data_IF_201447229736
#
_entry.id   IF_201447229736
#
_cell.length_a   1.000
_cell.length_b   1.000
_cell.length_c   1.000
_cell.angle_alpha   90.00
_cell.angle_beta   90.00
_cell.angle_gamma   90.00
#
_symmetry.space_group_name_H-M   'P 1'
#
loop_
_entity.id
_entity.type
_entity.pdbx_description
1 polymer ?
#
# COMPACT_ATOMS: atom_id res chain seq x y z
N UNK A 1 45.27 -19.53 -15.84
CA UNK A 1 45.51 -20.57 -14.67
C UNK A 1 45.68 -19.87 -13.08
N UNK A 2 44.90 -19.21 -12.54
CA UNK A 2 44.30 -19.86 -11.44
C UNK A 2 44.81 -20.10 -10.41
N UNK A 3 44.19 -20.15 -9.40
CA UNK A 3 44.26 -20.43 -8.20
C UNK A 3 45.04 -19.62 -7.07
N UNK A 4 44.68 -19.14 -5.86
CA UNK A 4 45.43 -18.87 -4.39
C UNK A 4 45.53 -17.21 -4.34
N UNK A 5 44.34 -16.91 -4.57
CA UNK A 5 43.64 -15.64 -3.23
C UNK A 5 42.18 -16.32 -2.95
N UNK A 6 42.56 -17.18 -1.99
CA UNK A 6 41.12 -17.67 -1.12
C UNK A 6 41.35 -17.41 0.14
N UNK A 7 40.30 -16.42 0.80
CA UNK A 7 40.19 -16.44 2.57
C UNK A 7 41.41 -15.07 3.03
N UNK A 8 40.84 -14.12 3.67
CA UNK A 8 39.94 -13.97 4.49
C UNK A 8 39.30 -12.30 5.13
N UNK A 9 38.54 -12.36 5.03
CA UNK A 9 37.68 -11.16 6.13
C UNK A 9 38.34 -9.57 6.25
N UNK A 10 37.51 -8.85 5.77
CA UNK A 10 36.92 -8.11 6.48
C UNK A 10 35.42 -7.47 5.39
N UNK A 11 34.36 -7.95 5.76
CA UNK A 11 33.88 -6.89 7.17
C UNK A 11 33.06 -5.77 6.55
N UNK A 12 32.41 -5.10 5.82
CA UNK A 12 31.27 -4.11 5.61
C UNK A 12 30.12 -5.14 5.35
N UNK A 13 29.39 -5.20 6.15
CA UNK A 13 27.51 -5.03 6.02
C UNK A 13 27.34 -3.71 5.40
N UNK A 14 27.36 -3.51 4.16
CA UNK A 14 26.61 -2.43 3.77
C UNK A 14 25.24 -2.72 3.64
N UNK A 15 24.13 -1.70 3.98
CA UNK A 15 22.99 -2.37 4.23
C UNK A 15 22.20 -2.83 2.98
N UNK A 16 21.95 -3.98 2.81
CA UNK A 16 20.89 -4.69 1.41
C UNK A 16 19.85 -4.40 1.88
N UNK A 17 19.48 -3.01 1.10
CA UNK A 17 18.19 -2.69 0.99
C UNK A 17 17.92 -1.36 0.16
N UNK A 18 18.02 -1.28 -1.55
CA UNK A 18 18.10 0.00 -1.65
C UNK A 18 18.02 -0.66 -3.45
N UNK A 19 17.77 -1.69 -3.45
CA UNK A 19 17.45 -1.87 -5.14
C UNK A 19 16.55 -0.48 -5.56
N UNK A 20 17.03 -0.13 -6.47
CA UNK A 20 16.44 1.10 -7.16
C UNK A 20 15.73 0.41 -8.44
N UNK A 21 14.47 0.42 -8.34
CA UNK A 21 13.62 -0.67 -8.80
C UNK A 21 13.77 0.44 -10.34
N UNK A 22 14.46 -0.08 -11.61
CA UNK A 22 14.66 0.37 -12.76
C UNK A 22 13.48 0.03 -13.93
N UNK A 23 12.48 -0.43 -13.20
CA UNK A 23 11.33 -0.69 -14.36
C UNK A 23 10.00 -0.92 -13.13
N UNK A 24 8.89 -1.84 -13.97
CA UNK A 24 7.34 -1.97 -13.26
C UNK A 24 8.02 -2.98 -12.38
N UNK A 25 7.19 -2.98 -11.14
CA UNK A 25 7.16 -3.86 -9.98
C UNK A 25 5.69 -4.50 -9.82
N UNK A 26 5.76 -5.73 -9.22
CA UNK A 26 4.49 -6.17 -8.86
C UNK A 26 4.69 -6.96 -7.15
N UNK A 27 3.75 -6.52 -6.42
CA UNK A 27 3.90 -6.91 -4.82
C UNK A 27 2.34 -7.40 -4.91
N UNK A 28 2.42 -8.31 -3.68
CA UNK A 28 1.14 -9.31 -3.19
C UNK A 28 1.05 -8.91 -2.03
N UNK A 29 0.14 -8.14 -1.41
CA UNK A 29 -0.28 -8.01 0.47
C UNK A 29 -1.19 -9.17 0.18
N UNK A 30 -0.60 -9.42 1.18
CA UNK A 30 -1.48 -11.11 2.08
C UNK A 30 -1.33 -10.68 3.51
N UNK A 31 -3.12 -11.66 3.82
CA UNK A 31 -2.94 -11.02 6.10
C UNK A 31 -2.21 -12.38 6.22
N UNK A 32 -2.01 -11.47 7.37
CA UNK A 32 -0.94 -12.88 8.27
C UNK A 32 -2.13 -13.83 8.45
N UNK A 33 -1.43 -15.14 8.20
CA UNK A 33 -2.21 -16.26 9.14
C UNK A 33 -2.94 -16.81 10.41
N UNK A 34 -2.54 -15.88 11.43
CA UNK A 34 -2.49 -15.75 12.64
C UNK A 34 -2.87 -14.77 13.27
N UNK A 35 -2.59 -13.17 12.25
CA UNK A 35 -3.05 -12.01 13.13
C UNK A 35 -3.57 -10.73 11.97
N UNK A 36 -5.05 -11.08 11.85
CA UNK A 36 -5.87 -10.47 11.21
C UNK A 36 -5.36 -8.96 11.16
N UNK A 37 -4.80 -8.25 11.79
CA UNK A 37 -4.28 -6.98 12.11
C UNK A 37 -3.06 -6.63 11.31
N UNK A 38 -2.18 -7.49 10.87
CA UNK A 38 -0.81 -7.75 9.85
C UNK A 38 -0.97 -7.89 8.68
N UNK A 39 -0.78 -7.28 7.58
CA UNK A 39 -0.77 -7.18 5.96
C UNK A 39 0.93 -7.61 6.08
N UNK A 40 1.32 -8.57 4.97
CA UNK A 40 2.76 -8.84 4.90
C UNK A 40 2.38 -8.37 2.86
N UNK A 41 3.63 -7.53 2.71
CA UNK A 41 3.84 -7.27 1.18
C UNK A 41 5.35 -8.04 0.79
N UNK A 42 4.90 -8.86 -0.10
CA UNK A 42 6.10 -9.43 -0.95
C UNK A 42 6.30 -9.73 -2.20
N UNK A 43 7.40 -9.25 -3.01
CA UNK A 43 7.28 -9.58 -4.41
C UNK A 43 6.05 -10.82 -5.01
N UNK A 44 5.60 -10.33 -5.47
CA UNK A 44 5.05 -11.83 -6.61
C UNK A 44 6.12 -12.45 -6.93
N UNK A 45 5.83 -14.08 -6.76
CA UNK A 45 6.80 -15.38 -6.53
C UNK A 45 7.33 -15.63 -5.73
N UNK A 46 7.46 -14.47 -4.93
CA UNK A 46 8.43 -14.81 -3.79
C UNK A 46 8.13 -16.04 -3.34
N UNK A 47 8.83 -17.07 -2.61
CA UNK A 47 8.59 -18.52 -1.64
C UNK A 47 7.59 -18.30 -0.33
N UNK A 48 6.69 -18.80 0.02
CA UNK A 48 5.79 -18.85 0.99
C UNK A 48 6.78 -18.47 1.87
N UNK A 49 7.76 -18.73 2.78
CA UNK A 49 8.57 -18.62 3.98
C UNK A 49 9.29 -17.79 3.88
N UNK A 50 9.12 -16.46 2.36
CA UNK A 50 9.81 -15.38 2.55
C UNK A 50 9.49 -14.22 3.34
N UNK A 51 10.67 -13.87 4.05
CA UNK A 51 10.53 -12.36 4.83
C UNK A 51 9.83 -11.23 4.00
N UNK A 52 8.88 -10.71 4.77
CA UNK A 52 8.05 -9.92 4.08
C UNK A 52 9.43 -8.58 3.78
N UNK A 53 8.79 -8.00 2.50
CA UNK A 53 9.68 -6.58 2.28
C UNK A 53 9.18 -5.17 3.08
N UNK A 54 7.77 -5.26 3.62
CA UNK A 54 7.29 -4.58 4.49
C UNK A 54 5.86 -5.26 5.07
N UNK A 55 5.40 -4.57 6.35
CA UNK A 55 4.70 -4.98 7.03
C UNK A 55 3.39 -4.00 7.10
N UNK A 56 2.33 -3.94 7.11
CA UNK A 56 1.30 -3.07 7.69
C UNK A 56 0.57 -3.91 8.41
N UNK A 57 0.86 -3.16 9.67
CA UNK A 57 0.11 -3.39 11.35
C UNK A 57 -1.20 -2.34 11.29
N UNK A 58 -2.72 -2.64 11.24
CA UNK A 58 -3.78 -2.29 11.27
C UNK A 58 -3.83 -1.72 12.84
N UNK A 59 -3.96 -0.59 13.75
CA UNK A 59 -4.31 -0.48 14.75
C UNK A 59 -5.76 -0.14 15.42
N UNK A 60 -6.05 -0.32 16.67
CA UNK A 60 -6.92 -0.94 17.37
C UNK A 60 -8.54 -0.84 16.87
N UNK A 61 -8.39 0.14 15.86
CA UNK A 61 -10.28 0.35 15.51
C UNK A 61 -10.14 0.17 14.12
N UNK A 62 -8.98 -0.40 12.60
CA UNK A 62 -8.71 0.30 11.65
C UNK A 62 -8.82 1.20 11.30
N UNK A 63 -8.74 2.31 12.09
CA UNK A 63 -8.45 3.83 11.69
C UNK A 63 -7.26 4.65 11.34
N UNK A 64 -6.03 3.60 11.98
CA UNK A 64 -4.54 3.64 12.12
C UNK A 64 -3.67 2.51 11.15
N UNK A 65 -2.85 2.78 10.48
CA UNK A 65 -1.98 2.18 9.84
C UNK A 65 -0.86 2.24 10.09
N UNK A 66 0.13 1.31 10.77
CA UNK A 66 1.58 1.65 10.25
C UNK A 66 2.04 0.64 9.56
N UNK A 67 3.21 1.15 8.99
CA UNK A 67 4.40 -0.01 7.58
C UNK A 67 5.44 0.31 8.19
N UNK A 68 6.02 -0.98 8.12
CA UNK A 68 7.52 -1.41 8.58
C UNK A 68 7.95 -1.54 7.53
N UNK A 69 9.46 -1.26 7.64
CA UNK A 69 10.21 -2.16 6.44
C UNK A 69 10.39 -3.51 7.28
N UNK A 70 9.87 -4.73 6.73
CA UNK A 70 10.76 -5.90 6.89
C UNK A 70 9.57 -6.37 7.69
N UNK A 71 10.48 -6.72 9.01
CA UNK A 71 8.87 -7.50 10.33
C UNK A 71 8.76 -6.43 10.76
N UNK A 72 7.61 -6.41 11.77
CA UNK A 72 7.27 -5.31 12.55
C UNK A 72 7.74 -4.96 13.82
N UNK A 73 8.84 -3.81 14.19
CA UNK A 73 9.46 -3.37 14.97
C UNK A 73 9.39 -1.84 15.13
N UNK A 74 9.33 -1.57 16.07
CA UNK A 74 9.21 -0.21 16.45
C UNK A 74 10.00 1.06 15.53
N UNK A 75 11.72 0.50 15.51
CA UNK A 75 12.83 0.42 14.69
C UNK A 75 12.34 0.95 12.91
N UNK A 76 11.64 0.01 12.88
CA UNK A 76 10.93 -0.44 11.13
C UNK A 76 10.35 0.30 10.58
N UNK A 77 10.19 1.43 11.33
CA UNK A 77 8.40 2.36 11.14
C UNK A 77 9.21 3.05 10.01
N UNK A 78 8.66 2.92 9.09
CA UNK A 78 9.17 3.95 7.73
C UNK A 78 7.75 4.92 7.62
N UNK A 79 6.61 4.49 7.66
CA UNK A 79 4.88 4.88 7.24
C UNK A 79 4.39 5.00 8.27
N UNK A 80 3.19 6.06 8.27
CA UNK A 80 1.61 5.66 9.21
C UNK A 80 0.99 6.62 8.57
N UNK A 81 -0.69 6.07 8.56
CA UNK A 81 -1.77 6.55 7.86
C UNK A 81 -3.30 6.49 8.98
N UNK A 82 -3.59 7.58 9.11
CA UNK A 82 -4.78 8.29 10.02
C UNK A 82 -5.87 8.41 9.36
N UNK A 83 -7.28 7.40 9.36
CA UNK A 83 -8.20 8.13 8.61
C UNK A 83 -9.30 8.51 9.46
N UNK A 84 -9.89 10.02 8.73
CA UNK A 84 -10.92 10.40 9.44
C UNK A 84 -11.89 10.58 8.89
N UNK A 85 -12.87 9.55 9.07
CA UNK A 85 -14.17 9.24 8.60
C UNK A 85 -15.10 10.99 8.77
N UNK A 86 -15.38 11.24 9.49
CA UNK A 86 -16.42 12.93 9.83
C UNK A 86 -15.36 13.67 8.17
N UNK A 87 -14.41 13.29 7.95
CA UNK A 87 -14.14 14.71 6.92
C UNK A 87 -13.67 13.88 5.77
N UNK A 88 -13.90 12.15 5.41
CA UNK A 88 -13.54 11.71 4.45
C UNK A 88 -12.00 12.22 4.41
N UNK A 89 -10.66 12.02 4.89
CA UNK A 89 -9.48 12.20 4.77
C UNK A 89 -8.81 11.37 5.42
N UNK A 90 -7.57 10.99 4.79
CA UNK A 90 -6.63 10.11 5.40
C UNK A 90 -5.45 10.90 5.27
N UNK A 91 -4.47 11.28 6.89
CA UNK A 91 -3.45 11.95 7.04
C UNK A 91 -2.16 10.47 6.56
N UNK A 92 -1.52 10.91 5.68
CA UNK A 92 -0.34 9.83 5.73
C UNK A 92 0.30 10.41 5.53
N UNK A 93 1.96 9.95 6.42
CA UNK A 93 2.90 10.15 6.35
C UNK A 93 4.11 8.96 6.03
N UNK A 94 4.88 9.57 4.96
CA UNK A 94 5.84 8.48 4.54
C UNK A 94 7.31 9.39 4.99
N UNK A 95 8.39 8.21 5.67
CA UNK A 95 9.70 8.79 6.43
C UNK A 95 9.43 10.56 7.12
N UNK A 96 8.25 10.61 7.38
CA UNK A 96 7.87 11.88 8.26
C UNK A 96 7.69 13.08 7.05
N UNK A 97 6.97 12.70 6.09
CA UNK A 97 6.83 13.42 4.74
C UNK A 97 5.22 13.95 5.15
N UNK A 98 4.42 14.80 5.39
CA UNK A 98 3.31 14.22 6.02
C UNK A 98 2.41 15.03 4.36
N UNK A 99 1.41 14.04 3.98
CA UNK A 99 0.49 14.36 3.23
C UNK A 99 -1.14 13.80 3.08
N UNK A 100 -1.68 14.66 2.91
CA UNK A 100 -3.33 14.02 2.97
C UNK A 100 -4.29 13.84 1.74
N UNK A 101 -4.80 12.29 1.78
CA UNK A 101 -5.73 11.73 1.00
C UNK A 101 -6.81 12.45 1.11
N UNK A 102 -7.76 12.77 0.03
CA UNK A 102 -8.79 13.48 0.41
C UNK A 102 -10.17 12.70 -0.75
N UNK A 103 -10.65 12.05 0.02
CA UNK A 103 -12.04 11.92 -0.66
C UNK A 103 -12.86 12.44 -1.66
N UNK A 104 -13.42 12.34 -2.83
CA UNK A 104 -14.47 13.19 -3.72
C UNK A 104 -15.85 12.44 -3.93
N UNK A 105 -16.40 12.51 -2.67
CA UNK A 105 -17.74 11.51 -2.99
C UNK A 105 -18.51 11.75 -4.64
N UNK A 106 -18.10 13.09 -5.18
CA UNK A 106 -19.07 13.15 -6.66
C UNK A 106 -18.27 12.16 -7.72
N UNK A 107 -17.14 12.00 -7.38
CA UNK A 107 -16.23 11.36 -8.45
C UNK A 107 -15.88 9.39 -7.66
N UNK A 108 -15.93 9.89 -6.48
CA UNK A 108 -15.56 8.03 -5.91
C UNK A 108 -14.03 8.18 -5.78
N UNK A 109 -13.40 9.11 -6.11
CA UNK A 109 -12.19 9.46 -6.34
C UNK A 109 -11.09 9.55 -5.17
N UNK A 110 -10.17 9.34 -5.01
CA UNK A 110 -9.10 9.66 -3.41
C UNK A 110 -7.60 10.57 -4.20
N UNK A 111 -7.69 11.70 -4.03
CA UNK A 111 -6.68 12.28 -4.45
C UNK A 111 -5.27 13.19 -3.60
N UNK A 112 -4.45 12.91 -3.58
CA UNK A 112 -3.04 14.22 -3.06
C UNK A 112 -2.12 14.19 -3.96
N UNK A 113 -1.10 15.42 -3.12
CA UNK A 113 -0.54 15.27 -3.42
C UNK A 113 0.74 15.40 -2.54
N UNK A 114 2.18 15.66 -3.36
CA UNK A 114 3.55 15.62 -2.68
C UNK A 114 4.13 16.01 -3.35
N UNK A 115 5.63 15.97 -2.90
CA UNK A 115 6.98 16.77 -3.57
C UNK A 115 6.78 16.28 -5.17
N UNK A 116 6.47 14.63 -5.38
CA UNK A 116 6.58 14.19 -6.82
C UNK A 116 5.96 15.22 -7.77
N UNK A 117 4.43 15.15 -7.26
CA UNK A 117 3.20 15.82 -7.88
C UNK A 117 2.17 15.23 -7.26
N UNK A 118 1.04 15.68 -8.02
CA UNK A 118 -0.15 15.10 -7.80
C UNK A 118 -0.29 13.71 -8.45
N UNK A 119 -1.53 13.31 -7.48
CA UNK A 119 -1.88 12.06 -7.73
C UNK A 119 -3.75 11.57 -7.73
N UNK A 120 -3.92 10.69 -7.95
CA UNK A 120 -5.46 10.54 -8.23
C UNK A 120 -5.76 8.96 -8.16
N UNK A 121 -6.23 8.31 -6.77
CA UNK A 121 -6.99 7.32 -7.38
C UNK A 121 -8.17 7.10 -7.55
N UNK A 122 -8.72 6.09 -8.96
CA UNK A 122 -9.37 6.11 -9.48
C UNK A 122 -10.46 4.37 -9.10
N UNK A 123 -11.95 4.19 -8.90
CA UNK A 123 -11.99 2.81 -9.17
C UNK A 123 -12.42 2.56 -10.94
N UNK A 124 -11.58 1.30 -10.69
CA UNK A 124 -11.58 1.13 -11.95
C UNK A 124 -13.08 0.36 -12.33
N UNK A 125 -13.58 1.46 -13.64
CA UNK A 125 -15.63 1.21 -13.92
C UNK A 125 -15.63 -0.16 -14.18
N UNK A 126 -14.85 -1.04 -15.07
CA UNK A 126 -14.83 -2.48 -15.71
C UNK A 126 -14.76 -3.39 -13.96
N UNK A 127 -14.44 -3.27 -13.27
CA UNK A 127 -14.15 -4.41 -12.59
C UNK A 127 -15.53 -3.93 -11.19
N UNK A 128 -15.22 -2.87 -11.48
CA UNK A 128 -15.74 -2.21 -10.21
C UNK A 128 -15.23 -2.14 -8.35
N UNK A 129 -13.76 -3.31 -8.49
CA UNK A 129 -13.94 -3.66 -7.56
C UNK A 129 -11.89 -3.03 -7.45
N UNK A 130 -11.04 -3.20 -8.59
CA UNK A 130 -10.01 -2.08 -8.85
C UNK A 130 -9.48 -1.26 -8.39
N UNK A 131 -8.58 -0.37 -8.20
CA UNK A 131 -7.98 0.77 -8.15
C UNK A 131 -7.05 1.34 -8.36
N UNK A 132 -7.02 2.35 -9.14
CA UNK A 132 -6.09 2.72 -10.68
C UNK A 132 -5.44 3.73 -10.02
N UNK A 133 -4.10 4.23 -10.12
CA UNK A 133 -3.14 5.16 -9.72
C UNK A 133 -3.41 6.06 -10.93
N UNK A 134 -3.23 6.86 -10.85
CA UNK A 134 -3.51 8.47 -12.08
C UNK A 134 -2.01 9.43 -11.40
N UNK A 135 -1.46 9.73 -12.22
CA UNK A 135 -0.59 11.48 -12.34
C UNK A 135 -0.75 12.21 -12.52
N UNK A 136 -0.78 13.91 -12.45
CA UNK A 136 -1.14 15.19 -12.91
C UNK A 136 -1.46 15.14 -14.29
N UNK A 137 -0.54 13.87 -15.18
CA UNK A 137 -0.77 14.11 -16.68
C UNK A 137 -1.76 13.21 -17.35
N UNK A 138 -2.56 12.47 -16.42
CA UNK A 138 -3.41 10.91 -16.57
C UNK A 138 -2.67 10.02 -17.01
N UNK A 139 -1.43 9.40 -16.55
CA UNK A 139 -0.81 8.52 -16.49
C UNK A 139 -1.00 7.17 -15.42
N UNK A 140 -1.27 6.36 -15.76
CA UNK A 140 -1.54 5.31 -15.14
C UNK A 140 -0.37 4.77 -14.45
N UNK A 141 0.21 5.25 -13.31
CA UNK A 141 1.23 4.60 -12.38
C UNK A 141 1.10 3.71 -11.89
N UNK A 142 -0.33 2.64 -11.28
CA UNK A 142 -0.38 1.82 -10.16
C UNK A 142 -1.84 1.32 -10.04
N UNK A 143 -1.72 0.22 -9.53
CA UNK A 143 -3.00 -0.16 -9.81
C UNK A 143 -2.95 -1.50 -8.59
N UNK A 144 -4.34 -1.38 -7.53
CA UNK A 144 -4.34 -1.98 -6.77
C UNK A 144 -5.27 -2.87 -6.95
N UNK A 145 -5.27 -4.46 -6.31
CA UNK A 145 -6.66 -5.05 -6.57
C UNK A 145 -6.41 -6.18 -6.60
N UNK A 146 -7.55 -7.45 -6.94
CA UNK A 146 -7.51 -9.04 -6.49
C UNK A 146 -6.46 -9.68 -7.35
N UNK A 147 -5.16 -10.42 -6.53
CA UNK A 147 -4.13 -10.92 -7.04
C UNK A 147 -4.91 -12.30 -7.76
N UNK A 148 -6.19 -12.58 -8.11
CA UNK A 148 -6.75 -13.39 -9.20
C UNK A 148 -7.94 -14.59 -8.61
N UNK A 149 -8.65 -14.94 -9.33
CA UNK A 149 -9.67 -15.48 -9.08
C UNK A 149 -9.35 -17.36 -7.73
N UNK A 150 -7.65 -17.48 -7.96
CA UNK A 150 -7.08 -18.55 -7.20
C UNK A 150 -6.89 -17.91 -5.32
N UNK A 151 -6.61 -16.65 -5.12
CA UNK A 151 -6.36 -16.22 -4.55
C UNK A 151 -7.10 -14.52 -3.60
N UNK A 152 -8.29 -15.05 -3.12
CA UNK A 152 -9.25 -14.12 -3.44
C UNK A 152 -8.89 -13.37 -1.81
N UNK A 153 -8.28 -13.96 -1.00
CA UNK A 153 -7.66 -13.15 0.01
C UNK A 153 -6.67 -12.17 -0.27
N UNK A 154 -5.53 -12.29 -0.76
CA UNK A 154 -4.96 -11.85 -1.83
C UNK A 154 -5.02 -10.55 -2.17
N UNK A 155 -3.89 -9.31 -2.56
CA UNK A 155 -4.69 -8.24 -3.00
C UNK A 155 -2.93 -8.33 -3.58
N UNK A 156 -2.88 -7.63 -4.92
CA UNK A 156 -1.44 -6.92 -5.94
C UNK A 156 -1.84 -5.80 -6.03
N UNK A 157 -0.44 -5.02 -5.25
CA UNK A 157 0.17 -4.13 -6.09
C UNK A 157 0.60 -3.90 -7.18
N UNK A 158 0.37 -3.50 -8.64
CA UNK A 158 1.13 -3.19 -9.67
C UNK A 158 1.69 -1.91 -10.14
N UNK A 159 3.16 -1.67 -9.72
CA UNK A 159 3.44 -0.35 -10.16
C UNK A 159 4.50 0.18 -11.53
N UNK A 160 3.55 0.29 -12.62
CA UNK A 160 3.86 0.42 -13.45
C UNK A 160 5.30 1.55 -14.39
N UNK A 161 5.49 2.77 -13.08
CA UNK A 161 7.06 3.92 -13.16
C UNK A 161 7.75 2.94 -12.58
N UNK A 162 9.01 3.32 -13.03
CA UNK A 162 10.45 3.32 -11.98
C UNK A 162 10.12 4.20 -10.96
N UNK A 163 10.15 3.61 -9.44
CA UNK A 163 10.11 4.97 -8.18
C UNK A 163 10.85 4.27 -7.13
N UNK A 164 11.42 4.87 -6.99
CA UNK A 164 11.96 4.89 -4.94
C UNK A 164 11.67 4.16 -3.92
N UNK A 165 11.93 4.07 -3.24
CA UNK A 165 11.09 3.23 -1.92
C UNK A 165 10.42 4.18 -1.29
N UNK A 166 10.30 5.68 -0.81
CA UNK A 166 9.39 6.53 -0.40
C UNK A 166 8.32 6.56 -1.76
N UNK A 167 8.35 6.44 -3.12
CA UNK A 167 7.04 6.28 -3.85
C UNK A 167 6.58 4.76 -3.90
N UNK A 168 7.00 3.90 -3.52
CA UNK A 168 6.79 2.50 -3.12
C UNK A 168 5.89 2.20 -2.58
N UNK A 169 5.84 3.11 -1.22
CA UNK A 169 5.46 2.95 0.18
C UNK A 169 4.52 4.06 0.10
N UNK A 170 4.47 5.30 -0.29
CA UNK A 170 3.30 5.85 -0.58
C UNK A 170 2.48 5.29 -0.98
N UNK A 171 2.61 4.63 -2.14
CA UNK A 171 1.33 4.12 -3.49
C UNK A 171 0.81 3.27 -2.49
N UNK A 172 1.77 2.14 -2.16
CA UNK A 172 1.03 1.14 -1.30
C UNK A 172 0.02 1.32 0.08
N UNK A 173 0.34 2.08 0.79
CA UNK A 173 -0.36 2.77 1.84
C UNK A 173 -1.15 3.51 1.58
N UNK A 174 -1.16 4.17 0.52
CA UNK A 174 -1.83 5.21 -0.14
C UNK A 174 -3.54 4.37 -0.52
N UNK A 175 -3.22 3.12 -1.21
CA UNK A 175 -4.36 2.39 -1.54
C UNK A 175 -4.89 1.35 -0.48
N UNK A 176 -4.19 1.06 0.04
CA UNK A 176 -4.80 0.33 1.58
C UNK A 176 -5.86 0.84 2.37
N UNK A 177 -4.89 2.22 2.95
CA UNK A 177 -5.86 3.10 3.55
C UNK A 177 -7.32 3.54 2.90
N UNK A 178 -6.93 3.82 1.83
CA UNK A 178 -8.28 4.81 1.03
C UNK A 178 -9.23 3.65 0.70
N UNK A 179 -8.53 2.30 0.21
CA UNK A 179 -9.75 1.45 0.45
C UNK A 179 -10.39 0.78 1.39
N UNK A 180 -9.41 0.95 2.74
CA UNK A 180 -10.11 0.69 4.37
C UNK A 180 -11.42 1.69 4.54
N UNK A 181 -11.05 3.00 3.83
CA UNK A 181 -12.08 3.64 4.41
C UNK A 181 -12.85 3.97 3.49
N UNK A 182 -12.93 3.42 2.08
CA UNK A 182 -14.11 3.75 0.82
C UNK A 182 -15.24 2.07 1.62
N UNK A 183 -14.80 1.44 2.00
CA UNK A 183 -14.88 -0.03 2.68
C UNK A 183 -16.17 0.69 3.43
N UNK A 184 -15.54 1.64 4.87
CA UNK A 184 -16.24 1.74 5.73
C UNK A 184 -17.09 3.08 5.30
N UNK A 185 -16.87 4.16 4.41
CA UNK A 185 -18.20 4.58 3.65
C UNK A 185 -19.31 4.44 3.27
N UNK A 186 -19.20 2.81 2.45
CA UNK A 186 -20.51 2.40 1.63
C UNK A 186 -21.26 1.44 2.55
N UNK A 187 -20.18 0.87 3.71
CA UNK A 187 -21.07 -0.15 4.79
C UNK A 187 -21.90 0.85 6.05
N UNK A 188 -21.53 2.82 5.84
CA UNK A 188 -22.09 3.43 6.83
C UNK A 188 -23.76 3.91 5.78
N UNK A 189 -22.91 4.09 4.75
CA UNK A 189 -24.31 4.56 3.16
C UNK A 189 -25.11 3.08 2.91
N UNK A 190 -24.71 1.73 3.40
CA UNK A 190 -25.89 1.21 3.00
C UNK A 190 -26.62 1.41 4.71
N UNK A 191 -26.07 0.97 5.60
CA UNK A 191 -26.99 1.14 6.66
C UNK A 191 -28.22 2.09 6.79
N UNK A 192 -27.64 3.62 6.25
CA UNK A 192 -28.83 4.66 6.47
C UNK A 192 -29.69 4.32 5.75
N UNK A 193 -29.40 3.64 4.09
CA UNK A 193 -30.12 3.37 2.90
C UNK A 193 -31.50 2.32 3.73
N UNK A 194 -30.74 0.97 4.03
CA UNK A 194 -32.05 0.10 4.88
C UNK A 194 -32.88 0.59 5.81
N UNK A 195 -32.44 1.66 6.58
CA UNK A 195 -33.56 2.05 7.19
C UNK A 195 -34.46 2.95 7.04
N UNK A 196 -34.10 3.75 5.90
CA UNK A 196 -34.93 4.00 5.39
C UNK A 196 -35.75 4.18 4.32
N UNK A 197 -35.32 2.93 4.07
CA UNK A 197 -35.84 1.68 2.96
C UNK A 197 -37.39 0.98 3.92
N UNK A 198 -37.23 0.65 5.10
CA UNK A 198 -37.61 -0.38 5.99
C UNK A 198 -39.21 0.42 6.77
N UNK A 199 -38.91 1.67 6.51
CA UNK A 199 -39.64 2.48 7.47
C UNK A 199 -40.71 2.78 6.94
#
# INVERSE_FOLDING_TARGET
MKELLNKVLYGSSGPQGASSNKGSQVLTIQPHSQDDDLLFIVPVGAPKDAPPLYTIYKGPSSSSFVMHRGQPAPENIIAMARMHLSTSKIDLSVYNQPMVIKHSSMTGSWSFQTHMGKFKWKVNPLTGTGFELYDQMGNRVAKYGSAGLTRFTEKQMSIYVPGDEFFTIMVVLSAVSSKALAKIIDEVVGEVAGAVLGA
#
